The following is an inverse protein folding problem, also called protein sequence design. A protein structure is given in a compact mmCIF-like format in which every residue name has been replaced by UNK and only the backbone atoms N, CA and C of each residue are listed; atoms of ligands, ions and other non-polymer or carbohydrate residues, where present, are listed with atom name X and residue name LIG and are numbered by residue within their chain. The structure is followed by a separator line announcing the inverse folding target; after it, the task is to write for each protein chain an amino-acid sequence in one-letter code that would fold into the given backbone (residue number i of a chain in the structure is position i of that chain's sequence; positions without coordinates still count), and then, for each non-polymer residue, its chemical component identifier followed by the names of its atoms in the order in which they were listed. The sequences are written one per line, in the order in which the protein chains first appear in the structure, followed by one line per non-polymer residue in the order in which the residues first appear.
data_IF_324847044796
#
_entry.id   IF_324847044796
#
_cell.length_a   1.000
_cell.length_b   1.000
_cell.length_c   1.000
_cell.angle_alpha   90.00
_cell.angle_beta   90.00
_cell.angle_gamma   90.00
#
_symmetry.space_group_name_H-M   'P 1'
#
loop_
_entity.id
_entity.type
_entity.pdbx_description
1 polymer ?
#
# COMPACT_ATOMS: atom_id res chain seq x y z
N UNK A 1 -11.35 2.70 7.97
CA UNK A 1 -10.16 3.50 8.10
C UNK A 1 -9.15 3.92 7.25
N UNK A 2 -8.89 4.98 7.29
CA UNK A 2 -7.48 5.66 6.22
C UNK A 2 -6.46 5.08 6.52
N UNK A 3 -5.77 4.56 5.72
CA UNK A 3 -4.94 4.41 5.89
C UNK A 3 -3.12 5.08 5.46
N UNK A 4 -2.82 6.30 6.58
CA UNK A 4 -2.36 6.87 5.95
C UNK A 4 -0.43 7.07 5.97
N UNK A 5 0.01 5.72 6.24
CA UNK A 5 1.30 5.42 6.56
C UNK A 5 0.96 5.00 5.06
N UNK A 6 0.33 3.57 4.48
CA UNK A 6 0.47 3.50 3.00
C UNK A 6 0.78 4.40 2.15
N UNK A 7 -0.43 5.67 2.64
CA UNK A 7 -0.53 6.69 1.45
C UNK A 7 0.71 7.39 1.46
N UNK A 8 1.65 7.64 2.64
CA UNK A 8 3.07 8.20 2.80
C UNK A 8 4.09 7.20 2.20
N UNK A 9 4.41 6.16 2.77
CA UNK A 9 5.39 5.25 1.90
C UNK A 9 5.86 5.32 0.78
N UNK A 10 5.05 4.91 -0.46
CA UNK A 10 4.79 5.47 -1.90
C UNK A 10 5.64 6.75 -2.37
N UNK A 11 5.07 7.94 -1.90
CA UNK A 11 5.41 9.23 -1.88
C UNK A 11 7.22 9.46 -1.19
N UNK A 12 7.62 8.75 -0.17
CA UNK A 12 8.88 8.79 0.68
C UNK A 12 9.82 8.06 -0.61
N UNK A 13 9.47 7.21 -1.07
CA UNK A 13 10.38 6.72 -2.20
C UNK A 13 10.49 6.89 -3.90
N UNK A 14 9.45 8.46 -3.90
CA UNK A 14 9.30 8.93 -5.07
C UNK A 14 8.32 7.49 -5.91
N UNK A 15 7.39 6.89 -5.44
CA UNK A 15 6.65 5.94 -6.14
C UNK A 15 5.69 7.04 -6.19
N UNK A 16 4.90 6.54 -7.37
CA UNK A 16 3.30 6.87 -7.26
C UNK A 16 2.79 5.90 -6.99
N UNK A 17 1.22 6.28 -7.07
CA UNK A 17 0.36 5.31 -6.70
C UNK A 17 0.22 4.07 -7.55
N UNK A 18 0.44 4.41 -9.04
CA UNK A 18 0.06 3.61 -10.62
C UNK A 18 1.79 2.93 -10.00
N UNK A 19 2.95 3.39 -9.98
CA UNK A 19 4.13 2.98 -10.12
C UNK A 19 4.04 1.76 -8.72
N UNK A 20 3.25 2.01 -7.17
CA UNK A 20 2.96 0.62 -6.37
C UNK A 20 1.98 -0.43 -7.06
N UNK A 21 0.97 0.02 -7.86
CA UNK A 21 0.26 -0.68 -8.64
C UNK A 21 0.90 -1.54 -8.74
N UNK A 22 1.25 -1.35 -10.07
CA UNK A 22 1.97 -2.17 -11.26
C UNK A 22 3.66 -2.66 -10.21
N UNK A 23 4.05 -2.58 -9.46
CA UNK A 23 5.26 -3.60 -8.79
C UNK A 23 4.18 -4.64 -8.01
N UNK A 24 2.83 -4.48 -7.30
CA UNK A 24 2.18 -5.82 -6.65
C UNK A 24 1.25 -6.19 -7.21
N UNK A 25 1.00 -5.76 -8.55
CA UNK A 25 0.14 -6.29 -9.56
C UNK A 25 -1.69 -6.36 -9.77
N UNK A 26 -1.71 -4.89 -9.22
CA UNK A 26 -3.45 -4.73 -8.81
C UNK A 26 -3.53 -3.12 -9.96
N UNK A 27 -4.72 -2.55 -9.60
CA UNK A 27 -4.74 -1.24 -10.03
C UNK A 27 -4.77 -0.30 -9.35
N UNK A 28 -4.60 0.89 -9.78
CA UNK A 28 -4.55 1.84 -8.68
C UNK A 28 -5.54 2.46 -8.07
N UNK A 29 -6.69 2.05 -8.21
CA UNK A 29 -8.32 1.50 -7.94
C UNK A 29 -8.14 1.13 -6.64
N UNK A 30 -7.26 -0.08 -6.60
CA UNK A 30 -7.13 -0.88 -5.59
C UNK A 30 -6.49 -0.22 -4.28
N UNK A 31 -5.33 0.13 -4.76
CA UNK A 31 -4.67 0.47 -3.77
C UNK A 31 -5.21 2.20 -3.32
N UNK A 32 -5.98 3.22 -4.25
CA UNK A 32 -6.59 4.19 -3.37
C UNK A 32 -7.88 3.91 -2.28
N UNK A 33 -8.42 2.63 -2.88
CA UNK A 33 -9.31 1.95 -1.61
C UNK A 33 -8.53 1.53 -0.56
N UNK A 34 -7.68 1.07 -0.61
CA UNK A 34 -6.88 0.52 0.62
C UNK A 34 -6.36 1.73 1.51
N UNK A 35 -6.04 2.52 0.93
CA UNK A 35 -5.97 3.96 1.51
C UNK A 35 -7.14 4.83 2.20
N UNK A 36 -8.04 4.71 1.48
CA UNK A 36 -8.89 5.31 1.90
C UNK A 36 -9.88 4.56 2.97
N UNK A 37 -9.41 3.10 3.40
CA UNK A 37 -9.91 2.17 4.02
C UNK A 37 -11.23 1.44 3.90
N UNK A 38 -11.77 1.89 2.19
CA UNK A 38 -12.85 1.14 1.76
C UNK A 38 -12.92 -0.36 1.39
N UNK A 39 -11.45 -0.79 1.29
CA UNK A 39 -11.04 -2.38 0.89
C UNK A 39 -10.14 -2.42 1.65
N UNK A 40 -10.07 -4.08 2.81
CA UNK A 40 -9.83 -4.75 3.30
C UNK A 40 -8.71 -5.67 2.38
N UNK A 41 -6.86 -5.32 2.45
CA UNK A 41 -6.42 -6.20 1.30
C UNK A 41 -6.04 -7.65 1.96
N UNK A 42 -5.85 -8.03 1.29
CA UNK A 42 -5.69 -9.99 1.90
C UNK A 42 -4.26 -10.10 2.46
N UNK A 43 -3.69 -10.82 3.30
CA UNK A 43 -2.18 -10.80 3.88
C UNK A 43 -1.15 -11.05 2.72
N UNK A 44 -1.50 -11.32 1.45
CA UNK A 44 -0.50 -11.43 0.27
C UNK A 44 -0.46 -10.33 -0.14
N UNK A 45 -1.76 -9.52 -0.07
CA UNK A 45 -1.34 -7.68 -0.95
C UNK A 45 -0.59 -7.59 0.10
N UNK A 46 -0.89 -7.45 1.24
CA UNK A 46 -0.21 -6.49 2.23
C UNK A 46 1.14 -6.74 2.49
N UNK A 47 1.45 -8.19 2.29
CA UNK A 47 3.23 -8.76 1.82
C UNK A 47 3.36 -7.82 0.74
N UNK A 48 3.13 -7.79 -0.37
CA UNK A 48 3.72 -7.48 -1.46
C UNK A 48 3.94 -6.16 -1.39
N UNK A 49 2.80 -5.23 -1.00
CA UNK A 49 2.59 -3.91 -0.41
C UNK A 49 3.88 -3.31 0.20
N UNK A 50 4.11 -4.27 1.46
CA UNK A 50 5.70 -3.62 2.29
C UNK A 50 6.62 -4.24 1.49
N UNK A 51 6.61 -5.50 0.82
CA UNK A 51 7.97 -5.17 -0.27
C UNK A 51 8.02 -3.95 -0.85
N UNK A 52 7.53 -3.88 -2.22
CA UNK A 52 7.37 -3.18 -2.41
C UNK A 52 7.99 -1.37 -2.38
N UNK A 53 7.60 -1.23 -0.73
CA UNK A 53 7.70 0.05 -0.49
C UNK A 53 9.07 -0.38 0.75
N UNK A 54 9.64 -1.56 1.05
CA UNK A 54 10.82 -1.57 1.52
C UNK A 54 10.33 -1.61 3.15
N UNK A 55 9.07 -1.94 3.45
CA UNK A 55 8.62 -1.74 4.78
C UNK A 55 7.99 -2.74 5.46
N UNK A 56 7.68 -3.25 6.67
CA UNK A 56 7.05 -4.32 7.77
C UNK A 56 5.61 -4.12 7.42
N UNK A 57 4.96 -5.26 7.99
CA UNK A 57 3.43 -5.27 7.65
C UNK A 57 3.28 -4.13 9.29
N UNK A 58 3.94 -4.56 10.39
CA UNK A 58 3.68 -3.39 11.60
C UNK A 58 3.70 -1.62 10.97
N UNK A 59 4.82 -1.67 9.94
CA UNK A 59 4.96 0.11 10.38
C UNK A 59 3.68 -0.13 9.26
N UNK A 60 3.09 -0.18 8.27
CA UNK A 60 2.38 -0.34 7.10
C UNK A 60 0.72 -0.63 7.56
N UNK A 61 0.23 -1.72 8.15
CA UNK A 61 -0.87 -2.05 8.58
C UNK A 61 -1.39 -2.46 10.07
N UNK A 62 -0.35 -1.86 11.10
CA UNK A 62 -0.69 -2.32 12.19
C UNK A 62 -0.19 -0.46 13.21
N UNK A 63 -1.05 -0.24 14.09
CA UNK A 63 -1.10 0.83 14.62
C UNK A 63 0.29 0.59 16.24
#
# INVERSE_FOLDING_TARGET
MKNLKLKSAPAALDLSQQDLADKVGVSRQTINAIEKGDYNPTINLCIAICKAVGKTLDELFWE
#
